data_IF_618317930620
#
_entry.id   IF_618317930620
#
_cell.length_a   1.000
_cell.length_b   1.000
_cell.length_c   1.000
_cell.angle_alpha   90.00
_cell.angle_beta   90.00
_cell.angle_gamma   90.00
#
_symmetry.space_group_name_H-M   'P 1'
#
loop_
_entity.id
_entity.type
_entity.pdbx_description
1 polymer ?
#
# COMPACT_ATOMS: atom_id res chain seq x y z
N UNK A 1 24.77 -12.74 11.08
CA UNK A 1 24.95 -10.99 10.93
C UNK A 1 23.93 -11.00 9.15
N UNK A 2 22.77 -11.39 8.87
CA UNK A 2 22.37 -10.53 7.84
C UNK A 2 21.02 -10.09 8.21
N UNK A 3 20.79 -8.78 8.49
CA UNK A 3 19.73 -8.47 8.26
C UNK A 3 19.05 -8.06 6.70
N UNK A 4 18.23 -8.83 6.77
CA UNK A 4 17.71 -8.86 5.76
C UNK A 4 16.81 -7.50 5.59
N UNK A 5 17.50 -7.04 4.69
CA UNK A 5 16.91 -5.45 4.00
C UNK A 5 15.90 -5.99 2.89
N UNK A 6 14.64 -5.75 3.79
CA UNK A 6 13.42 -6.61 3.13
C UNK A 6 13.24 -5.12 1.73
N UNK A 7 13.62 -5.66 0.36
CA UNK A 7 13.23 -4.78 -0.48
C UNK A 7 12.23 -3.90 -0.91
N UNK A 8 12.38 -2.63 -0.30
CA UNK A 8 10.57 -2.10 -1.16
C UNK A 8 9.98 -2.52 -2.54
N UNK A 9 9.51 -3.36 -2.63
CA UNK A 9 8.41 -3.65 -4.09
C UNK A 9 8.63 -2.99 -5.08
N UNK A 10 9.37 -3.02 -6.12
CA UNK A 10 8.88 -2.56 -7.49
C UNK A 10 7.61 -2.26 -7.85
N UNK A 11 7.65 -1.47 -8.85
CA UNK A 11 6.12 -0.81 -9.70
C UNK A 11 6.01 -2.82 -10.40
N UNK A 12 6.61 -3.47 -10.79
CA UNK A 12 6.45 -4.80 -11.31
C UNK A 12 6.11 -5.92 -10.35
N UNK A 13 7.04 -6.24 -9.19
CA UNK A 13 6.23 -6.56 -8.03
C UNK A 13 4.82 -6.42 -7.63
N UNK A 14 4.35 -4.87 -7.47
CA UNK A 14 3.01 -4.74 -7.06
C UNK A 14 2.29 -5.18 -8.07
N UNK A 15 2.31 -4.95 -9.15
CA UNK A 15 1.58 -5.23 -10.30
C UNK A 15 1.34 -7.04 -10.28
N UNK A 16 2.48 -7.46 -9.96
CA UNK A 16 2.28 -8.83 -10.46
C UNK A 16 1.59 -9.72 -8.92
N UNK A 17 1.87 -8.95 -8.06
CA UNK A 17 1.24 -9.27 -6.67
C UNK A 17 -0.11 -8.53 -6.32
N UNK A 18 -0.46 -7.29 -6.91
CA UNK A 18 -1.83 -7.24 -6.80
C UNK A 18 -3.00 -7.17 -7.58
N UNK A 19 -1.88 -7.27 -9.25
CA UNK A 19 -2.85 -6.91 -10.14
C UNK A 19 -2.88 -5.33 -10.93
N UNK A 20 -2.70 -4.39 -10.26
CA UNK A 20 -2.19 -2.66 -10.62
C UNK A 20 -1.31 -2.17 -10.84
N UNK A 21 -1.07 -1.46 -11.26
CA UNK A 21 0.49 -0.51 -10.82
C UNK A 21 0.50 0.42 -9.88
N UNK A 22 1.68 0.62 -8.77
CA UNK A 22 1.29 1.16 -7.89
C UNK A 22 0.82 2.78 -7.84
N UNK A 23 0.83 3.18 -9.30
CA UNK A 23 -0.02 4.47 -9.16
C UNK A 23 -1.00 4.36 -9.76
N UNK A 24 -2.21 3.21 -9.89
CA UNK A 24 -3.18 3.04 -9.66
C UNK A 24 -4.22 2.81 -8.66
N UNK A 25 -3.46 2.33 -7.62
CA UNK A 25 -2.99 2.03 -6.22
C UNK A 25 -3.31 3.23 -5.40
N UNK A 26 -2.48 4.17 -5.85
CA UNK A 26 -2.55 5.48 -5.25
C UNK A 26 -3.84 6.01 -5.71
N UNK A 27 -4.04 6.21 -7.25
CA UNK A 27 -5.17 6.82 -7.45
C UNK A 27 -6.33 6.67 -6.87
N UNK A 28 -6.68 5.39 -6.40
CA UNK A 28 -7.76 4.90 -5.88
C UNK A 28 -7.68 5.28 -4.41
N UNK A 29 -6.77 5.56 -3.88
CA UNK A 29 -6.27 5.84 -2.55
C UNK A 29 -6.75 7.31 -2.36
N UNK A 30 -5.95 8.27 -3.41
CA UNK A 30 -6.74 9.46 -3.29
C UNK A 30 -8.16 10.26 -3.46
N UNK A 31 -8.48 9.51 -4.15
CA UNK A 31 -9.71 9.57 -4.99
C UNK A 31 -10.58 9.06 -3.43
N UNK A 32 -10.07 8.09 -2.80
CA UNK A 32 -10.84 7.54 -1.21
C UNK A 32 -10.61 8.83 -0.17
N UNK A 33 -9.60 10.00 -0.81
CA UNK A 33 -9.42 10.64 0.44
C UNK A 33 -7.93 9.99 1.75
N UNK A 34 -7.25 8.86 1.31
CA UNK A 34 -6.68 8.74 1.95
C UNK A 34 -5.36 9.37 2.76
N UNK A 35 -5.34 10.28 2.20
CA UNK A 35 -4.08 11.49 3.16
C UNK A 35 -4.45 11.55 4.70
N UNK A 36 -6.08 11.31 4.56
CA UNK A 36 -6.05 11.80 6.11
C UNK A 36 -6.23 10.19 6.79
N UNK A 37 -5.85 9.34 6.45
CA UNK A 37 -6.41 8.00 7.00
C UNK A 37 -5.34 7.64 8.14
N UNK A 38 -5.66 6.52 9.17
CA UNK A 38 -4.57 6.46 9.59
C UNK A 38 -4.16 4.61 9.33
N UNK A 39 -3.15 3.54 9.79
CA UNK A 39 -2.71 2.62 9.21
C UNK A 39 -4.66 1.32 9.14
N UNK A 40 -4.96 1.46 9.81
CA UNK A 40 -6.27 0.50 9.85
C UNK A 40 -7.55 0.46 9.08
N UNK A 41 -7.42 1.91 8.60
CA UNK A 41 -8.66 2.50 7.80
C UNK A 41 -7.87 1.93 6.41
N UNK A 42 -6.43 1.71 6.19
CA UNK A 42 -6.38 1.48 4.76
C UNK A 42 -6.44 -0.13 4.42
N UNK A 43 -5.86 -0.95 5.63
CA UNK A 43 -6.51 -2.19 5.54
C UNK A 43 -8.13 -2.24 5.27
N UNK A 44 -8.55 -1.65 5.93
CA UNK A 44 -9.93 -1.77 5.61
C UNK A 44 -10.62 -1.71 4.54
N UNK A 45 -10.02 -0.50 4.06
CA UNK A 45 -10.31 -0.13 2.32
C UNK A 45 -10.29 -1.38 1.18
N UNK A 46 -8.52 -1.86 1.60
CA UNK A 46 -8.32 -2.95 0.95
C UNK A 46 -8.85 -4.31 1.34
N UNK A 47 -9.35 -4.83 2.23
CA UNK A 47 -10.65 -5.50 2.44
C UNK A 47 -11.62 -5.54 1.62
N UNK A 48 -12.44 -4.23 1.93
CA UNK A 48 -13.38 -4.03 0.91
C UNK A 48 -13.51 -3.71 0.15
N UNK A 49 -12.18 -3.25 -0.61
CA UNK A 49 -12.50 -2.42 -2.24
C UNK A 49 -11.64 -4.03 -2.94
N UNK A 50 -10.82 -4.43 -2.37
CA UNK A 50 -9.51 -5.22 -2.44
C UNK A 50 -9.33 -6.64 -2.47
N UNK A 51 -10.16 -7.30 -1.91
CA UNK A 51 -10.27 -8.84 -0.90
C UNK A 51 -9.23 -9.42 -2.08
N UNK A 52 -8.53 -9.52 -2.97
CA UNK A 52 -7.54 -10.50 -3.77
C UNK A 52 -6.08 -9.56 -3.57
N UNK A 53 -6.03 -8.37 -3.02
CA UNK A 53 -5.25 -7.93 -2.67
C UNK A 53 -4.49 -8.93 -0.78
N UNK A 54 -3.75 -9.38 -0.85
CA UNK A 54 -3.33 -10.20 0.11
C UNK A 54 -2.73 -9.00 1.16
N UNK A 55 -2.96 -9.32 2.80
CA UNK A 55 -2.75 -8.28 3.70
C UNK A 55 -1.63 -7.90 3.35
N UNK A 56 -0.28 -8.62 3.43
CA UNK A 56 1.04 -8.37 3.28
C UNK A 56 1.87 -7.04 2.08
N UNK A 57 0.76 -7.30 1.06
CA UNK A 57 0.75 -6.26 -0.45
C UNK A 57 -0.19 -4.76 0.19
N UNK A 58 -0.90 -5.12 0.90
CA UNK A 58 -1.78 -4.04 1.50
C UNK A 58 -0.61 -3.01 2.17
N UNK A 59 -0.30 -3.87 2.62
CA UNK A 59 0.56 -2.78 4.04
C UNK A 59 2.18 -2.29 3.14
N UNK A 60 2.21 -3.40 2.32
CA UNK A 60 3.32 -2.60 1.21
C UNK A 60 2.75 -1.37 0.44
N UNK A 61 1.96 -1.41 0.03
CA UNK A 61 0.90 -0.75 -0.86
C UNK A 61 0.92 0.90 0.29
N UNK A 62 0.26 0.62 0.84
CA UNK A 62 0.13 1.18 1.93
C UNK A 62 1.14 2.55 2.55
N UNK A 63 2.50 1.54 2.55
CA UNK A 63 3.91 2.12 2.97
C UNK A 63 4.47 3.04 2.06
N UNK A 64 4.17 2.71 1.32
CA UNK A 64 4.95 3.43 -0.23
C UNK A 64 3.89 4.58 -0.76
N UNK A 65 2.62 4.35 -0.78
CA UNK A 65 1.58 5.43 -0.81
C UNK A 65 1.85 6.60 -0.14
N UNK A 66 2.37 6.49 0.99
CA UNK A 66 2.68 6.91 2.49
C UNK A 66 4.07 7.83 2.37
N UNK A 67 4.79 6.78 1.83
CA UNK A 67 6.14 7.67 1.55
C UNK A 67 6.12 8.80 0.45
N UNK A 68 5.33 8.51 -0.62
CA UNK A 68 5.24 9.02 -1.66
C UNK A 68 4.42 10.21 -1.62
N UNK A 69 3.32 10.22 -0.73
CA UNK A 69 3.14 11.31 -0.46
C UNK A 69 3.32 12.25 0.92
N UNK A 70 4.28 11.83 1.72
CA UNK A 70 4.68 12.25 3.10
C UNK A 70 3.64 12.36 3.85
N UNK A 71 3.39 11.46 4.06
CA UNK A 71 2.47 10.95 5.41
C UNK A 71 2.93 10.24 6.50
N UNK A 72 2.67 10.12 7.69
CA UNK A 72 3.26 9.53 8.42
C UNK A 72 2.22 8.63 9.34
N UNK A 73 2.09 7.49 8.66
CA UNK A 73 0.91 6.26 9.41
C UNK A 73 1.86 5.65 10.56
N UNK A 74 1.40 5.83 11.35
CA UNK A 74 1.67 5.28 12.60
C UNK A 74 0.93 3.86 12.64
N UNK A 75 1.83 2.45 12.73
CA UNK A 75 1.13 0.83 12.69
C UNK A 75 0.01 1.01 14.31
#
# INVERSE_FOLDING_TARGET
MSEATNPTPSDRDVLEGTGRHPDEWFAFLDMAGATKWQHAEFLTWFEANAAQVSPEWAESVTARYAAVRGLSISQ
#
